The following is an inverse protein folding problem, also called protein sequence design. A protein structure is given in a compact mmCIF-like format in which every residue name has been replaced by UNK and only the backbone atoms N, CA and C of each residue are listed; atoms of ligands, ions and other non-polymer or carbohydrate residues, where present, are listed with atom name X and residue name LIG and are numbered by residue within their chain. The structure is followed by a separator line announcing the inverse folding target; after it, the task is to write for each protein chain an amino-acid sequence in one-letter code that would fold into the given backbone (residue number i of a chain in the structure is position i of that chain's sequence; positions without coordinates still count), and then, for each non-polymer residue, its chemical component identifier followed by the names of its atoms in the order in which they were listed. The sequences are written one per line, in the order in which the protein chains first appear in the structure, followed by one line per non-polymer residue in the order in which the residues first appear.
data_IF_463087361920
#
_entry.id   IF_463087361920
#
_cell.length_a   1.000
_cell.length_b   1.000
_cell.length_c   1.000
_cell.angle_alpha   90.00
_cell.angle_beta   90.00
_cell.angle_gamma   90.00
#
_symmetry.space_group_name_H-M   'P 1'
#
loop_
_entity.id
_entity.type
_entity.pdbx_description
1 polymer ?
#
# COMPACT_ATOMS: atom_id res chain seq x y z
N UNK A 1 25.74 -36.61 -0.44
CA UNK A 1 25.76 -35.19 -0.17
C UNK A 1 25.62 -34.67 -1.04
N UNK A 2 24.89 -33.97 -1.14
CA UNK A 2 24.92 -32.84 -2.10
C UNK A 2 23.73 -31.44 -1.55
N UNK A 3 24.25 -30.91 -1.82
CA UNK A 3 23.85 -29.58 -1.70
C UNK A 3 22.91 -29.06 -2.76
N UNK A 4 21.40 -28.97 -2.51
CA UNK A 4 20.66 -27.93 -3.91
C UNK A 4 20.68 -26.60 -3.30
N UNK A 5 21.70 -25.97 -3.69
CA UNK A 5 22.21 -24.30 -3.57
C UNK A 5 20.60 -23.82 -3.87
N UNK A 6 19.58 -23.98 -3.50
CA UNK A 6 18.03 -23.44 -3.95
C UNK A 6 18.13 -21.47 -4.41
N UNK A 7 17.89 -20.91 -5.55
CA UNK A 7 18.90 -19.91 -5.88
C UNK A 7 17.51 -18.75 -4.92
N UNK A 8 17.93 -17.66 -4.12
CA UNK A 8 17.00 -16.78 -3.52
C UNK A 8 16.64 -15.98 -4.36
N UNK A 9 15.29 -15.98 -4.83
CA UNK A 9 14.78 -14.97 -5.92
C UNK A 9 14.26 -13.71 -5.20
N UNK A 10 15.87 -12.94 -5.27
CA UNK A 10 15.28 -11.53 -4.74
C UNK A 10 14.50 -11.26 -5.61
N UNK A 11 13.13 -9.98 -5.00
CA UNK A 11 12.64 -9.32 -5.38
C UNK A 11 13.02 -8.32 -6.80
N UNK A 12 13.37 -8.99 -7.83
CA UNK A 12 13.87 -8.06 -8.65
C UNK A 12 13.15 -6.45 -9.01
N UNK A 13 13.42 -5.62 -8.42
CA UNK A 13 12.72 -4.36 -8.67
C UNK A 13 12.42 -4.34 -10.57
N UNK A 14 11.02 -3.59 -10.63
CA UNK A 14 10.64 -3.52 -12.13
C UNK A 14 11.47 -2.96 -13.00
N UNK A 15 11.42 -2.98 -13.96
CA UNK A 15 12.78 -2.45 -15.27
C UNK A 15 12.30 -0.70 -15.03
N UNK A 16 12.95 0.06 -15.30
CA UNK A 16 12.47 1.42 -15.21
C UNK A 16 11.86 2.03 -16.03
N UNK A 17 12.04 1.28 -17.30
CA UNK A 17 10.68 1.69 -18.32
C UNK A 17 9.73 1.41 -17.96
N UNK A 18 9.45 0.40 -17.08
CA UNK A 18 7.64 0.04 -16.92
C UNK A 18 7.08 1.30 -16.09
N UNK A 19 7.91 1.76 -15.06
CA UNK A 19 7.48 3.52 -14.26
C UNK A 19 7.70 4.31 -15.24
N UNK A 20 7.51 4.31 -16.42
CA UNK A 20 7.89 5.53 -17.32
C UNK A 20 6.83 6.27 -17.25
N UNK A 21 6.53 7.56 -17.06
CA UNK A 21 5.56 8.62 -16.85
C UNK A 21 4.15 8.27 -16.12
N UNK A 22 4.77 6.97 -14.96
CA UNK A 22 3.81 7.61 -13.83
C UNK A 22 3.79 8.72 -12.94
N UNK A 23 2.08 9.13 -12.40
CA UNK A 23 2.50 10.66 -11.90
C UNK A 23 1.64 10.46 -10.95
N UNK A 24 1.22 9.22 -10.51
CA UNK A 24 0.73 9.22 -9.17
C UNK A 24 1.16 7.76 -8.27
N UNK A 25 1.23 7.66 -7.23
CA UNK A 25 1.67 6.55 -6.53
C UNK A 25 0.04 6.03 -5.78
N UNK A 26 -0.11 5.07 -5.25
CA UNK A 26 -0.78 4.57 -4.26
C UNK A 26 0.08 3.60 -3.44
N UNK A 27 -0.29 3.17 -2.40
CA UNK A 27 0.27 2.44 -1.79
C UNK A 27 -1.18 1.88 -0.68
N UNK A 28 -1.11 0.50 -0.57
CA UNK A 28 -1.69 -0.32 -0.11
C UNK A 28 -1.22 -0.70 1.39
N UNK A 29 -1.59 -0.60 2.55
CA UNK A 29 -0.85 -0.79 4.08
C UNK A 29 -1.42 -1.81 4.33
N UNK A 30 -0.24 -3.11 4.26
CA UNK A 30 -1.13 -3.88 4.87
C UNK A 30 -0.62 -3.97 6.70
N UNK A 31 -1.52 -4.23 7.59
CA UNK A 31 -0.59 -4.54 8.68
C UNK A 31 -0.53 -6.12 9.31
N UNK A 32 -0.07 -6.38 10.35
CA UNK A 32 0.77 -7.54 11.17
C UNK A 32 -0.83 -8.43 11.02
N UNK A 33 -1.90 -7.79 11.85
CA UNK A 33 -2.93 -8.38 11.66
C UNK A 33 -4.30 -8.86 10.47
N UNK A 34 -3.38 -8.49 9.55
CA UNK A 34 -3.92 -8.92 7.63
C UNK A 34 -4.82 -7.61 7.67
N UNK A 35 -4.83 -6.44 8.15
CA UNK A 35 -5.79 -5.80 7.53
C UNK A 35 -5.34 -4.59 7.12
N UNK A 36 -6.01 -3.69 6.15
CA UNK A 36 -5.63 -2.51 4.96
C UNK A 36 -6.34 -1.44 5.78
N UNK A 37 -5.73 -0.21 5.70
CA UNK A 37 -5.82 1.04 6.28
C UNK A 37 -6.10 1.64 5.15
N UNK A 38 -7.59 2.19 4.85
CA UNK A 38 -8.12 3.53 3.78
C UNK A 38 -7.54 4.66 4.76
N UNK A 39 -6.83 5.73 4.28
CA UNK A 39 -7.54 7.12 4.93
C UNK A 39 -8.79 7.95 4.09
N UNK A 40 -8.80 8.79 5.14
CA UNK A 40 -9.71 10.09 4.72
C UNK A 40 -9.10 10.68 4.15
N UNK A 41 -9.59 11.44 2.25
CA UNK A 41 -9.16 12.78 2.11
C UNK A 41 -10.17 13.77 1.47
N UNK A 42 -9.68 14.55 1.71
CA UNK A 42 -10.88 15.94 1.42
C UNK A 42 -10.15 16.65 -0.35
N UNK A 43 -11.63 16.60 -0.91
CA UNK A 43 -11.61 17.11 -2.21
C UNK A 43 -12.06 18.09 -2.70
N UNK A 44 -12.12 19.81 -1.93
CA UNK A 44 -13.01 20.29 -2.10
C UNK A 44 -13.87 20.31 -0.70
N UNK A 45 -15.26 20.02 -1.56
CA UNK A 45 -16.81 19.91 -0.60
C UNK A 45 -16.73 18.46 -0.25
N UNK A 46 -16.03 17.55 -1.16
CA UNK A 46 -16.15 16.18 -0.64
C UNK A 46 -15.24 15.59 -0.02
N UNK A 47 -15.27 14.88 0.75
CA UNK A 47 -14.53 13.52 1.38
C UNK A 47 -14.86 11.88 0.78
N UNK A 48 -13.55 11.44 0.58
CA UNK A 48 -13.43 9.81 -0.10
C UNK A 48 -12.51 9.11 0.62
N UNK A 49 -12.56 7.80 0.88
CA UNK A 49 -12.16 7.15 1.76
C UNK A 49 -10.96 6.35 0.18
N UNK A 50 -9.48 6.18 0.65
CA UNK A 50 -8.75 5.46 -0.58
C UNK A 50 -7.40 5.20 0.57
N UNK A 51 -6.72 4.33 -0.36
CA UNK A 51 -5.52 4.41 -0.01
C UNK A 51 -4.70 5.66 -0.11
N UNK A 52 -3.31 5.49 0.89
CA UNK A 52 -2.23 6.72 0.79
C UNK A 52 -1.89 7.10 -0.79
N UNK A 53 -1.99 8.13 -0.88
CA UNK A 53 -1.77 8.57 -2.70
C UNK A 53 -1.19 9.80 -2.54
N UNK A 54 -0.61 10.34 -3.57
CA UNK A 54 0.57 11.35 -3.86
C UNK A 54 0.36 11.36 -5.59
N UNK A 55 -0.02 12.87 -6.06
CA UNK A 55 0.68 13.15 -7.56
C UNK A 55 1.82 13.76 -7.14
N UNK A 56 2.72 13.32 -8.36
CA UNK A 56 3.99 12.68 -8.46
C UNK A 56 4.35 14.27 -8.75
N UNK A 57 4.81 15.28 -8.26
CA UNK A 57 5.24 16.89 -8.82
C UNK A 57 6.00 16.89 -9.65
N UNK A 58 7.30 15.82 -9.17
CA UNK A 58 8.69 16.12 -10.27
C UNK A 58 8.79 14.86 -10.31
N UNK A 59 9.14 14.15 -12.06
CA UNK A 59 9.46 12.49 -12.33
C UNK A 59 10.86 12.34 -11.95
N UNK A 60 11.45 12.94 -11.05
CA UNK A 60 12.62 12.63 -10.99
C UNK A 60 12.89 11.31 -9.57
N UNK A 61 11.83 11.79 -8.40
CA UNK A 61 12.14 10.77 -7.51
C UNK A 61 11.23 9.30 -7.94
N UNK A 62 12.27 8.47 -7.67
CA UNK A 62 11.99 7.14 -7.64
C UNK A 62 10.31 6.78 -7.00
N UNK A 63 9.73 6.24 -7.68
CA UNK A 63 8.14 6.15 -7.14
C UNK A 63 7.87 4.81 -5.86
N UNK A 64 8.98 4.04 -5.74
CA UNK A 64 9.33 3.25 -4.50
C UNK A 64 9.52 4.09 -3.28
N UNK A 65 10.54 5.33 -3.67
CA UNK A 65 11.02 6.01 -2.34
C UNK A 65 9.78 7.10 -2.42
N UNK A 66 8.85 7.40 -2.98
CA UNK A 66 7.71 8.28 -2.50
C UNK A 66 6.47 6.98 -2.13
N UNK A 67 6.62 5.71 -1.92
CA UNK A 67 5.60 4.74 -1.71
C UNK A 67 6.38 5.01 -0.06
N UNK A 68 7.47 4.34 0.14
CA UNK A 68 7.99 4.84 1.45
C UNK A 68 7.79 5.82 2.42
N UNK A 69 7.71 7.03 1.88
CA UNK A 69 7.74 8.79 2.37
C UNK A 69 6.01 8.89 2.32
N UNK A 70 5.00 8.34 1.53
CA UNK A 70 3.78 7.88 2.03
C UNK A 70 3.15 7.43 3.29
N UNK A 71 4.06 6.19 3.19
CA UNK A 71 3.52 5.55 4.32
C UNK A 71 4.05 6.13 6.07
N UNK A 72 5.29 6.50 5.77
CA UNK A 72 6.17 7.64 6.87
C UNK A 72 5.02 8.54 7.38
N UNK A 73 5.02 9.56 6.06
CA UNK A 73 3.88 10.82 6.19
C UNK A 73 2.42 10.58 7.10
N UNK A 74 2.07 9.60 6.62
CA UNK A 74 0.32 9.33 6.72
C UNK A 74 0.15 8.45 8.00
N UNK A 75 1.12 7.41 7.65
CA UNK A 75 1.20 6.30 9.22
C UNK A 75 2.49 6.04 10.15
N UNK A 76 3.27 7.43 9.82
CA UNK A 76 4.62 7.36 11.19
C UNK A 76 5.39 6.69 11.07
N UNK A 77 5.03 5.32 10.11
CA UNK A 77 5.57 4.24 10.04
C UNK A 77 7.10 4.19 9.30
N UNK A 78 8.31 3.88 9.46
CA UNK A 78 9.11 3.78 8.59
C UNK A 78 9.29 2.83 7.96
N UNK A 79 9.31 2.07 6.71
CA UNK A 79 8.91 0.67 6.11
C UNK A 79 10.06 0.59 4.98
N UNK A 80 10.91 -0.45 4.66
CA UNK A 80 11.77 -0.37 3.55
C UNK A 80 10.94 -1.58 2.50
N UNK A 81 9.90 -1.90 3.46
CA UNK A 81 9.13 -3.45 2.73
C UNK A 81 7.77 -2.84 2.02
N UNK A 82 7.93 -2.09 0.74
CA UNK A 82 7.43 -1.96 -0.32
C UNK A 82 7.57 -2.84 -1.93
N UNK A 83 6.30 -3.03 -2.14
CA UNK A 83 6.35 -4.02 -3.66
C UNK A 83 5.37 -3.48 -4.54
N UNK A 84 6.29 -3.41 -5.94
CA UNK A 84 4.55 -2.62 -6.94
C UNK A 84 4.41 -4.13 -7.26
N UNK A 85 2.92 -3.84 -6.96
CA UNK A 85 2.27 -4.51 -7.40
C UNK A 85 1.51 -4.84 -8.57
N UNK A 86 1.44 -2.99 -9.12
CA UNK A 86 0.79 -3.02 -10.95
C UNK A 86 0.77 -1.21 -10.88
N UNK A 87 0.80 -1.43 -12.27
CA UNK A 87 0.85 -0.32 -12.84
C UNK A 87 -0.73 0.12 -13.49
N UNK A 88 -1.48 1.01 -13.07
CA UNK A 88 -2.41 1.75 -13.69
C UNK A 88 -2.45 2.70 -14.98
N UNK A 89 -3.11 2.46 -16.18
CA UNK A 89 -2.77 2.96 -17.42
C UNK A 89 -3.74 4.13 -17.03
N UNK A 90 -2.96 5.58 -17.57
CA UNK A 90 -4.22 6.73 -17.77
C UNK A 90 -5.12 6.59 -18.68
N UNK A 91 -6.71 7.18 -17.84
CA UNK A 91 -7.54 7.24 -18.89
C UNK A 91 -8.29 8.91 -18.47
N UNK A 92 -9.18 8.95 -19.10
CA UNK A 92 -9.54 10.52 -19.39
C UNK A 92 -9.47 11.01 -18.19
N UNK A 93 -8.97 12.02 -17.57
CA UNK A 93 -9.00 13.02 -16.49
C UNK A 93 -8.15 12.12 -15.04
N UNK A 94 -7.45 11.03 -15.57
CA UNK A 94 -6.29 10.75 -14.84
C UNK A 94 -5.38 9.62 -14.90
N UNK A 95 -4.35 10.79 -14.12
CA UNK A 95 -2.91 9.75 -14.98
C UNK A 95 -2.28 8.54 -14.53
N UNK A 96 -1.46 8.09 -15.12
CA UNK A 96 -0.80 7.01 -15.15
C UNK A 96 -0.23 6.77 -13.83
N UNK A 97 -0.55 5.55 -12.99
CA UNK A 97 -0.31 5.25 -11.33
C UNK A 97 0.18 3.89 -10.98
N UNK A 98 1.15 3.80 -10.40
CA UNK A 98 1.37 2.92 -9.37
C UNK A 98 1.17 2.43 -8.37
N UNK A 99 1.39 1.11 -7.84
CA UNK A 99 0.57 0.80 -7.21
C UNK A 99 1.39 -0.34 -6.39
N UNK A 100 1.73 -0.11 -4.68
CA UNK A 100 2.63 -0.43 -4.28
C UNK A 100 1.48 -0.92 -2.91
N UNK A 101 2.10 -2.08 -2.50
CA UNK A 101 1.56 -2.35 -0.95
C UNK A 101 3.13 -1.80 0.17
N UNK A 102 2.64 -2.15 1.28
CA UNK A 102 3.62 -1.84 2.22
C UNK A 102 3.02 -2.62 3.41
N UNK A 103 3.92 -4.08 3.72
CA UNK A 103 3.91 -4.66 4.47
C UNK A 103 4.53 -3.62 6.16
N UNK A 104 3.54 -3.18 6.93
CA UNK A 104 3.54 -2.78 7.97
C UNK A 104 4.09 -3.83 9.12
N UNK A 105 4.96 -3.31 10.12
CA UNK A 105 5.16 -4.25 11.66
C UNK A 105 4.51 -4.19 12.33
N UNK A 106 3.38 -3.38 12.62
CA UNK A 106 2.20 -3.10 13.98
C UNK A 106 1.20 -3.76 13.29
N UNK A 107 -0.20 -3.84 14.06
CA UNK A 107 -1.73 -4.58 14.10
C UNK A 107 -2.11 -2.42 13.77
N UNK A 108 -3.14 -2.80 13.25
CA UNK A 108 -4.17 -1.80 12.94
C UNK A 108 -4.27 -0.90 14.24
N UNK A 109 -4.92 -1.48 15.39
CA UNK A 109 -4.90 -0.72 16.60
C UNK A 109 -4.19 -0.30 16.89
N UNK A 110 -3.01 -0.52 16.96
CA UNK A 110 -1.46 0.00 17.40
C UNK A 110 -1.33 1.58 16.68
N UNK A 111 -0.96 1.25 15.59
CA UNK A 111 -1.12 2.71 14.70
C UNK A 111 -1.88 3.60 14.79
N UNK A 112 -3.26 3.29 15.02
CA UNK A 112 -4.41 4.05 15.06
C UNK A 112 -3.94 5.02 16.40
N UNK A 113 -3.77 4.00 17.85
CA UNK A 113 -3.59 4.51 18.94
C UNK A 113 -2.14 5.51 19.13
N UNK A 114 -1.00 5.20 18.28
CA UNK A 114 -0.14 5.85 18.07
C UNK A 114 -0.17 7.20 17.49
N UNK A 115 -0.95 6.93 16.53
CA UNK A 115 -1.49 8.58 15.68
C UNK A 115 -2.31 9.46 16.49
N UNK A 116 -3.74 8.89 17.32
CA UNK A 116 -4.38 9.26 18.34
C UNK A 116 -3.46 10.13 19.25
N UNK A 117 -2.56 9.77 19.89
CA UNK A 117 -1.35 9.88 21.13
C UNK A 117 -0.69 11.12 20.50
N UNK A 118 0.09 11.12 18.94
CA UNK A 118 0.90 12.09 18.21
C UNK A 118 -0.33 13.52 18.45
N UNK A 119 -0.32 14.55 19.66
CA UNK A 119 -0.92 16.09 19.55
C UNK A 119 0.00 16.85 18.61
N UNK A 120 -0.53 17.59 18.32
CA UNK A 120 0.22 18.72 17.82
C UNK A 120 1.60 18.51 16.78
N UNK A 121 2.02 17.69 16.22
CA UNK A 121 2.86 17.35 15.35
C UNK A 121 2.35 17.18 13.70
N UNK A 122 0.79 16.33 13.42
CA UNK A 122 0.45 16.27 12.17
C UNK A 122 -0.60 16.45 12.80
N UNK A 123 -2.09 16.64 11.46
CA UNK A 123 -2.76 16.69 11.13
C UNK A 123 -3.55 15.20 11.68
N UNK A 124 -4.80 15.04 12.54
CA UNK A 124 -5.67 14.02 13.29
C UNK A 124 -6.18 12.96 12.05
N UNK A 125 -5.29 11.88 11.98
CA UNK A 125 -5.50 10.69 11.17
C UNK A 125 -6.63 10.28 11.66
N UNK A 126 -7.51 10.09 10.08
CA UNK A 126 -8.85 9.42 10.12
C UNK A 126 -8.46 8.20 8.88
N UNK A 127 -8.87 7.23 9.85
CA UNK A 127 -8.50 5.66 8.56
C UNK A 127 -9.62 4.62 8.99
N UNK A 128 -10.07 4.29 8.14
CA UNK A 128 -10.53 3.10 8.25
C UNK A 128 -9.98 1.68 8.54
N UNK A 129 -10.25 0.66 9.11
CA UNK A 129 -9.55 -0.49 9.24
C UNK A 129 -10.61 -1.31 8.60
N UNK A 130 -10.24 -1.68 7.40
CA UNK A 130 -10.80 -2.86 6.66
C UNK A 130 -10.34 -3.97 6.15
N UNK A 131 -10.83 -5.50 5.77
CA UNK A 131 -10.07 -6.57 5.52
C UNK A 131 -10.77 -6.67 3.84
N UNK A 132 -9.19 -7.63 3.04
CA UNK A 132 -9.69 -7.40 1.60
C UNK A 132 -11.11 -8.00 1.22
N UNK A 133 -11.88 -8.79 2.05
CA UNK A 133 -12.74 -9.23 1.88
C UNK A 133 -14.12 -8.34 2.43
N UNK A 134 -14.03 -7.43 3.13
CA UNK A 134 -15.19 -6.38 3.07
C UNK A 134 -14.62 -5.42 1.87
N UNK A 135 -13.60 -5.13 1.54
CA UNK A 135 -13.30 -4.35 0.54
C UNK A 135 -13.91 -4.86 -0.82
N UNK A 136 -14.24 -6.33 -1.16
CA UNK A 136 -14.47 -6.87 -2.00
C UNK A 136 -16.08 -7.25 -2.13
N UNK A 137 -16.35 -7.11 -0.83
CA UNK A 137 -17.98 -7.64 -0.70
C UNK A 137 -18.98 -5.97 -0.43
N UNK A 138 -18.32 -5.02 -0.01
CA UNK A 138 -18.75 -3.47 -0.15
C UNK A 138 -19.22 -3.10 -1.55
N UNK A 139 -18.53 -3.41 -2.49
CA UNK A 139 -18.52 -3.04 -3.79
C UNK A 139 -18.92 -1.11 -3.50
N UNK A 140 -18.26 -1.07 -2.89
CA UNK A 140 -18.17 0.57 -2.55
C UNK A 140 -17.08 1.17 -3.60
N UNK A 141 -17.37 1.28 -4.65
CA UNK A 141 -16.57 1.19 -5.70
C UNK A 141 -16.44 2.79 -6.48
N UNK A 142 -15.77 3.64 -6.51
CA UNK A 142 -15.69 4.78 -7.41
C UNK A 142 -15.11 4.52 -8.31
N UNK A 143 -15.64 4.19 -9.39
CA UNK A 143 -15.34 4.11 -11.23
C UNK A 143 -13.99 3.66 -11.76
N UNK A 144 -13.06 3.52 -11.12
CA UNK A 144 -11.79 3.47 -11.25
C UNK A 144 -10.97 2.77 -10.47
N UNK A 145 -11.46 2.13 -9.32
CA UNK A 145 -11.44 0.67 -9.47
C UNK A 145 -12.27 -0.28 -9.95
N UNK A 146 -13.05 0.12 -10.42
CA UNK A 146 -13.66 -0.69 -11.56
C UNK A 146 -12.21 -0.93 -12.82
N UNK A 147 -11.69 -0.10 -13.35
CA UNK A 147 -10.31 -0.74 -13.95
C UNK A 147 -9.38 -1.74 -13.75
N UNK A 148 -9.21 -1.87 -12.40
CA UNK A 148 -8.59 -2.45 -11.56
C UNK A 148 -8.74 -3.86 -11.87
N UNK A 149 -9.88 -4.27 -12.39
CA UNK A 149 -10.81 -5.43 -12.44
C UNK A 149 -10.63 -6.22 -13.99
N UNK A 150 -10.14 -5.13 -14.91
CA UNK A 150 -10.24 -5.75 -16.68
C UNK A 150 -8.63 -6.27 -16.71
N UNK A 151 -7.71 -6.34 -14.98
CA UNK A 151 -6.32 -6.22 -15.99
C UNK A 151 -5.41 -7.29 -14.76
N UNK A 152 -6.05 -8.29 -14.06
CA UNK A 152 -5.62 -9.20 -13.09
C UNK A 152 -5.67 -9.21 -11.77
N UNK A 153 -6.71 -9.00 -11.51
CA UNK A 153 -7.51 -9.43 -9.59
C UNK A 153 -7.51 -8.48 -8.80
N UNK A 154 -7.86 -8.39 -7.92
CA UNK A 154 -7.71 -7.14 -6.65
C UNK A 154 -6.86 -7.62 -5.73
N UNK A 155 -6.01 -5.92 -6.02
CA UNK A 155 -4.44 -5.96 -5.13
C UNK A 155 -4.30 -6.02 -3.56
N UNK A 156 -5.89 -5.88 -3.20
CA UNK A 156 -6.03 -5.73 -1.90
C UNK A 156 -5.84 -7.51 -1.55
N UNK A 157 -6.48 -8.49 -2.09
CA UNK A 157 -6.04 -9.66 -2.33
C UNK A 157 -4.87 -10.09 -2.68
N UNK A 158 -4.06 -9.55 -3.76
CA UNK A 158 -3.01 -9.72 -4.08
C UNK A 158 -1.61 -9.59 -3.06
N UNK A 159 -1.67 -8.54 -2.36
CA UNK A 159 -0.75 -7.86 -1.40
C UNK A 159 -0.94 -8.88 0.06
N UNK A 160 -2.18 -9.60 0.48
CA UNK A 160 -2.27 -10.66 1.24
C UNK A 160 -1.62 -11.89 0.63
N UNK A 161 -1.22 -11.81 -0.60
CA UNK A 161 -0.48 -12.96 -0.79
C UNK A 161 0.90 -13.03 -1.18
N UNK A 162 1.44 -12.18 -0.91
CA UNK A 162 3.18 -11.76 -0.83
C UNK A 162 3.99 -12.41 0.27
N UNK A 163 4.86 -13.13 -0.07
CA UNK A 163 5.67 -14.25 1.38
C UNK A 163 5.87 -13.19 2.25
N UNK A 164 6.30 -12.57 2.03
CA UNK A 164 6.75 -11.20 3.18
C UNK A 164 6.22 -11.01 4.85
N UNK A 165 4.83 -11.29 4.26
CA UNK A 165 3.56 -11.12 5.02
C UNK A 165 3.17 -13.29 5.99
N UNK A 166 3.72 -13.81 5.53
CA UNK A 166 3.45 -14.87 5.64
C UNK A 166 4.77 -15.06 6.91
N UNK A 167 5.90 -14.59 6.75
CA UNK A 167 7.28 -14.49 7.71
C UNK A 167 7.18 -13.79 8.82
N UNK A 168 6.12 -12.93 9.18
CA UNK A 168 5.63 -12.02 10.02
C UNK A 168 4.90 -12.77 11.44
N UNK A 169 5.00 -14.39 10.99
CA UNK A 169 4.16 -15.09 11.81
C UNK A 169 4.82 -16.34 12.61
N UNK A 170 6.27 -15.94 12.76
CA UNK A 170 6.88 -17.02 13.16
C UNK A 170 6.69 -16.99 15.10
N UNK A 171 6.20 -18.13 15.61
CA UNK A 171 5.71 -18.25 16.68
C UNK A 171 6.88 -17.05 17.85
N UNK A 172 5.72 -17.12 19.00
CA UNK A 172 5.85 -16.76 20.02
C UNK A 172 6.69 -17.98 20.99
N UNK A 173 8.00 -17.49 20.95
CA UNK A 173 8.84 -18.37 21.67
C UNK A 173 9.00 -18.11 22.89
N UNK A 174 8.09 -19.34 23.81
CA UNK A 174 7.76 -19.17 24.91
C UNK A 174 8.48 -20.47 25.65
N UNK A 175 9.00 -20.53 26.67
CA UNK A 175 10.39 -19.78 27.33
C UNK A 175 11.73 -20.81 27.43
#
# INVERSE_FOLDING_TARGET
MTDADTPRSEPQSPPATTLAGVQRVFVIPVTTDRRLLLLRHDAGTHAYWTYPTMLRGTMRTDTGTIARRLVRQHLGIETDRTHLLGILEPTRGRPRSAIYTANLTQAATDILGTRAAETGRRPAMQALVVTAATLAALDVRPHEITALLCAGGDPAQFALTLPDLASGAEAPTTP
#
